data_IF_006094615691
#
_entry.id   IF_006094615691
#
_cell.length_a   1.000
_cell.length_b   1.000
_cell.length_c   1.000
_cell.angle_alpha   90.00
_cell.angle_beta   90.00
_cell.angle_gamma   90.00
#
_symmetry.space_group_name_H-M   'P 1'
#
loop_
_entity.id
_entity.type
_entity.pdbx_description
1 polymer ?
#
# COMPACT_ATOMS: atom_id res chain seq x y z
N UNK A 1 -34.92 36.40 1.80
CA UNK A 1 -34.42 38.07 2.53
C UNK A 1 -33.93 37.32 3.48
N UNK A 2 -32.32 37.15 3.73
CA UNK A 2 -31.55 37.02 5.21
C UNK A 2 -31.92 35.85 6.69
N UNK A 3 -30.98 34.89 6.07
CA UNK A 3 -30.11 35.21 7.13
C UNK A 3 -29.94 34.94 8.25
N UNK A 4 -29.05 34.54 9.22
CA UNK A 4 -28.08 33.55 9.23
C UNK A 4 -28.43 33.38 10.74
N UNK A 5 -27.22 32.01 11.14
CA UNK A 5 -27.10 32.03 12.54
C UNK A 5 -25.74 31.39 12.91
N UNK A 6 -24.57 31.53 12.12
CA UNK A 6 -23.56 30.40 12.27
C UNK A 6 -23.27 30.03 14.23
N UNK A 7 -23.73 29.46 14.73
CA UNK A 7 -22.74 29.39 16.30
C UNK A 7 -21.25 28.94 16.44
N UNK A 8 -20.73 30.12 16.88
CA UNK A 8 -19.21 30.00 16.90
C UNK A 8 -18.64 29.20 17.89
N UNK A 9 -17.88 28.39 18.30
CA UNK A 9 -17.87 27.78 19.66
C UNK A 9 -15.99 28.03 19.31
N UNK A 10 -15.72 28.97 19.58
CA UNK A 10 -14.23 29.54 19.98
C UNK A 10 -13.85 28.78 21.64
N UNK A 11 -12.91 27.86 22.19
CA UNK A 11 -12.16 28.04 23.36
C UNK A 11 -11.14 27.65 22.90
N UNK A 12 -10.16 28.65 23.55
CA UNK A 12 -8.63 28.90 23.57
C UNK A 12 -7.85 27.56 24.82
N UNK A 13 -7.06 27.23 23.86
CA UNK A 13 -6.19 26.03 25.06
C UNK A 13 -5.14 26.53 24.87
N UNK A 14 -4.27 27.25 25.69
CA UNK A 14 -2.98 27.92 25.91
C UNK A 14 -2.09 26.83 26.57
N UNK A 15 -1.19 26.08 25.65
CA UNK A 15 -0.10 25.25 25.70
C UNK A 15 0.95 25.68 26.59
N UNK A 16 1.72 25.91 27.80
CA UNK A 16 2.62 25.91 28.25
C UNK A 16 4.00 25.23 27.89
N UNK A 17 5.12 25.37 27.76
CA UNK A 17 6.11 24.66 27.30
C UNK A 17 7.08 25.11 28.20
N UNK A 18 7.84 23.74 29.35
CA UNK A 18 8.66 23.98 30.42
C UNK A 18 10.07 23.55 29.10
N UNK A 19 10.91 24.24 28.72
CA UNK A 19 12.49 24.34 28.50
C UNK A 19 12.89 23.98 29.75
N UNK A 20 13.56 22.67 29.96
CA UNK A 20 14.99 22.58 30.83
C UNK A 20 15.86 22.22 30.20
N UNK A 21 17.15 22.99 30.26
CA UNK A 21 18.12 22.64 29.84
C UNK A 21 19.07 21.53 30.17
N UNK A 22 20.05 20.87 30.05
CA UNK A 22 21.04 20.72 30.53
C UNK A 22 22.25 20.04 29.27
N UNK A 23 23.35 20.16 28.54
CA UNK A 23 24.71 20.42 28.96
C UNK A 23 25.24 18.77 29.20
N UNK A 24 25.47 18.01 28.27
CA UNK A 24 27.48 17.94 27.95
C UNK A 24 28.28 17.45 28.61
N UNK A 25 29.02 16.03 28.61
CA UNK A 25 29.60 16.39 29.27
C UNK A 25 30.94 15.14 27.91
N UNK A 26 31.89 15.25 28.06
CA UNK A 26 32.65 14.52 27.34
C UNK A 26 33.11 13.58 27.82
N UNK A 27 34.00 12.55 26.86
CA UNK A 27 34.71 11.12 27.33
C UNK A 27 35.84 11.14 26.20
N UNK A 28 36.81 11.91 25.61
CA UNK A 28 37.66 11.52 24.42
C UNK A 28 38.88 10.47 25.26
N UNK A 29 38.60 9.55 24.81
CA UNK A 29 39.51 8.28 25.32
C UNK A 29 40.68 7.87 24.01
N UNK A 30 41.76 8.55 23.68
CA UNK A 30 42.98 8.62 22.85
C UNK A 30 43.34 7.01 22.92
N UNK A 31 44.50 6.35 22.94
CA UNK A 31 45.23 5.22 22.65
C UNK A 31 45.52 5.07 21.23
N UNK A 32 47.20 5.54 21.07
CA UNK A 32 48.20 4.88 19.97
C UNK A 32 48.44 3.37 20.54
N UNK A 33 49.54 2.56 19.87
CA UNK A 33 50.24 2.87 18.49
C UNK A 33 50.63 1.61 18.02
N UNK A 34 50.42 1.60 17.13
CA UNK A 34 51.54 0.43 16.26
C UNK A 34 51.77 -1.43 16.48
N UNK A 35 51.64 -2.23 15.36
CA UNK A 35 53.10 -3.04 15.00
C UNK A 35 52.33 -3.16 13.62
N UNK A 36 53.44 -3.26 12.43
CA UNK A 36 53.75 -4.33 11.49
C UNK A 36 53.56 -5.83 11.55
N UNK A 37 53.64 -6.45 10.80
CA UNK A 37 54.39 -7.39 10.19
C UNK A 37 54.13 -8.40 8.96
N UNK A 38 54.74 -8.80 7.96
CA UNK A 38 54.16 -9.13 6.95
C UNK A 38 54.25 -10.59 6.28
N UNK A 39 53.77 -11.07 5.68
CA UNK A 39 53.52 -12.55 4.82
C UNK A 39 54.29 -13.90 4.82
N UNK A 40 53.58 -14.61 4.68
CA UNK A 40 53.82 -16.17 4.42
C UNK A 40 52.93 -16.33 3.26
N UNK A 41 53.09 -16.62 1.79
CA UNK A 41 52.50 -16.99 0.48
C UNK A 41 52.98 -18.84 1.07
N UNK A 42 51.92 -19.89 0.78
CA UNK A 42 52.67 -20.74 0.04
C UNK A 42 51.21 -21.61 -0.59
N UNK A 43 51.72 -21.61 -1.94
CA UNK A 43 50.99 -22.51 -2.98
C UNK A 43 51.19 -24.27 -2.86
N UNK A 44 49.62 -24.78 -2.81
CA UNK A 44 49.63 -26.11 -3.12
C UNK A 44 48.12 -26.43 -2.86
N UNK A 45 47.56 -27.30 -4.09
CA UNK A 45 47.25 -28.06 -5.01
C UNK A 45 45.94 -28.27 -5.45
N UNK A 46 45.55 -28.45 -6.70
CA UNK A 46 44.63 -29.23 -7.63
C UNK A 46 43.45 -29.96 -6.47
N UNK A 47 42.50 -29.42 -6.73
CA UNK A 47 40.77 -30.01 -6.65
C UNK A 47 39.61 -29.70 -7.36
N UNK A 48 39.48 -30.51 -8.60
CA UNK A 48 38.49 -30.83 -9.22
C UNK A 48 37.17 -29.66 -9.56
N UNK A 49 36.61 -29.16 -10.79
CA UNK A 49 35.67 -28.51 -10.76
C UNK A 49 35.12 -29.78 -11.03
N UNK A 50 34.02 -29.56 -9.98
CA UNK A 50 32.30 -30.01 -9.62
C UNK A 50 31.67 -29.06 -9.72
N UNK A 51 31.12 -29.02 -11.94
CA UNK A 51 29.90 -28.35 -11.42
C UNK A 51 28.69 -29.00 -10.81
N UNK A 52 28.11 -28.04 -10.16
CA UNK A 52 26.51 -28.17 -9.40
C UNK A 52 26.04 -27.31 -9.90
N UNK A 53 25.18 -27.33 -10.99
CA UNK A 53 23.82 -26.92 -11.05
C UNK A 53 23.53 -26.06 -10.60
N UNK A 54 23.08 -25.00 -11.64
CA UNK A 54 21.70 -24.56 -11.88
C UNK A 54 20.41 -24.21 -10.96
N UNK A 55 21.43 -23.65 -9.80
CA UNK A 55 20.52 -22.96 -8.30
C UNK A 55 19.27 -21.61 -9.29
N UNK A 56 18.82 -22.02 -10.47
CA UNK A 56 17.68 -20.77 -11.50
C UNK A 56 16.63 -21.78 -10.75
N UNK A 57 16.50 -22.40 -10.15
CA UNK A 57 15.26 -23.06 -10.14
C UNK A 57 13.90 -22.49 -9.17
N UNK A 58 14.17 -21.48 -8.15
CA UNK A 58 13.28 -20.86 -7.83
C UNK A 58 13.74 -19.52 -7.91
N UNK A 59 13.97 -19.21 -9.51
CA UNK A 59 13.03 -17.80 -9.66
C UNK A 59 11.35 -17.80 -9.42
N UNK A 60 11.05 -17.76 -8.46
CA UNK A 60 9.65 -17.66 -7.59
C UNK A 60 9.40 -16.42 -8.80
N UNK A 61 8.51 -16.83 -9.73
CA UNK A 61 7.91 -15.86 -10.91
C UNK A 61 6.88 -15.02 -9.60
N UNK A 62 7.43 -14.08 -9.17
CA UNK A 62 6.97 -12.93 -8.43
C UNK A 62 6.30 -12.11 -10.18
N UNK A 63 4.98 -12.69 -10.15
CA UNK A 63 4.07 -11.62 -11.71
C UNK A 63 4.68 -10.77 -11.54
N UNK A 64 5.45 -9.59 -12.05
CA UNK A 64 5.48 -8.21 -11.88
C UNK A 64 4.67 -7.42 -12.49
N UNK A 65 2.96 -7.58 -12.28
CA UNK A 65 2.35 -6.67 -12.59
C UNK A 65 2.92 -5.18 -13.04
N UNK A 66 2.76 -5.14 -14.56
CA UNK A 66 3.34 -4.01 -14.86
C UNK A 66 2.46 -2.87 -14.32
N UNK A 67 3.16 -1.91 -13.92
CA UNK A 67 2.35 -0.45 -12.80
C UNK A 67 2.41 0.01 -14.22
N UNK A 68 0.52 0.66 -14.55
CA UNK A 68 0.74 2.01 -15.07
C UNK A 68 1.36 3.10 -14.80
N UNK A 69 2.27 3.51 -14.96
CA UNK A 69 2.69 4.93 -15.09
C UNK A 69 1.96 5.99 -14.76
N UNK A 70 0.93 6.23 -14.72
CA UNK A 70 0.00 7.40 -14.48
C UNK A 70 -1.18 6.72 -13.32
N UNK A 71 -0.98 5.60 -12.59
CA UNK A 71 -1.57 4.89 -11.43
C UNK A 71 -0.11 5.03 -10.22
N UNK A 72 -0.62 4.97 -9.18
CA UNK A 72 0.22 4.22 -8.20
C UNK A 72 0.31 2.75 -7.55
N UNK A 73 1.88 2.60 -7.65
CA UNK A 73 2.37 1.27 -7.62
C UNK A 73 1.42 0.41 -6.84
N UNK A 74 0.80 -0.66 -7.70
CA UNK A 74 0.06 -1.81 -6.79
C UNK A 74 1.03 -2.05 -5.14
N UNK A 75 0.48 -2.17 -3.82
CA UNK A 75 0.42 -1.97 -2.39
C UNK A 75 0.73 -0.69 -2.02
N UNK A 76 1.21 0.47 -2.81
CA UNK A 76 1.47 2.05 -2.21
C UNK A 76 0.18 2.38 -1.28
N UNK A 77 0.67 2.75 -0.42
CA UNK A 77 -0.18 3.00 1.19
C UNK A 77 -0.54 4.31 1.14
N UNK A 78 -1.52 5.21 1.49
CA UNK A 78 -1.87 6.62 2.24
C UNK A 78 -2.50 6.29 3.53
N UNK A 79 -2.34 7.27 4.52
CA UNK A 79 -3.01 7.15 6.27
C UNK A 79 -4.26 8.09 5.43
N UNK A 80 -5.21 7.84 5.67
CA UNK A 80 -6.66 8.63 5.52
C UNK A 80 -6.85 9.22 7.08
N UNK A 81 -7.38 10.71 7.16
CA UNK A 81 -7.99 11.47 7.66
C UNK A 81 -9.06 12.15 7.76
N UNK A 82 -9.94 12.18 8.72
CA UNK A 82 -11.23 12.94 8.64
C UNK A 82 -11.04 14.45 7.97
N UNK A 83 -11.74 15.12 6.70
CA UNK A 83 -11.55 16.27 6.37
C UNK A 83 -12.11 17.14 7.51
N UNK A 84 -12.86 17.26 8.07
CA UNK A 84 -13.79 17.77 8.85
C UNK A 84 -14.62 17.14 9.93
N UNK A 85 -15.19 17.94 11.21
CA UNK A 85 -15.41 17.40 12.44
C UNK A 85 -16.88 15.82 12.24
N UNK A 86 -16.05 15.38 12.59
CA UNK A 86 -17.59 14.27 12.50
C UNK A 86 -17.94 14.34 13.82
N UNK A 87 -19.21 14.14 13.81
CA UNK A 87 -19.99 13.63 15.29
C UNK A 87 -21.13 12.49 15.25
N UNK A 88 -20.67 11.35 15.40
CA UNK A 88 -21.52 10.28 15.61
C UNK A 88 -22.79 10.42 17.44
N UNK A 89 -23.79 10.60 17.15
CA UNK A 89 -25.42 10.81 17.99
C UNK A 89 -25.82 9.10 18.39
N UNK A 90 -25.42 8.25 17.20
CA UNK A 90 -25.72 6.78 17.69
C UNK A 90 -25.04 5.96 17.18
N UNK A 91 -24.96 4.61 17.44
CA UNK A 91 -24.09 3.48 16.51
C UNK A 91 -24.30 3.22 15.38
N UNK A 92 -25.18 4.49 14.43
CA UNK A 92 -24.88 4.03 12.85
C UNK A 92 -23.81 4.41 11.96
N UNK A 93 -23.72 3.43 11.20
CA UNK A 93 -22.21 3.40 9.66
C UNK A 93 -22.27 5.13 9.61
N UNK A 94 -21.39 5.73 9.32
CA UNK A 94 -21.39 6.99 8.47
C UNK A 94 -19.65 6.82 7.81
N UNK A 95 -20.24 7.41 6.70
CA UNK A 95 -19.42 7.92 5.60
C UNK A 95 -18.73 8.94 5.66
N UNK A 96 -17.43 8.54 6.03
CA UNK A 96 -16.11 9.82 6.89
C UNK A 96 -15.70 10.23 5.55
N UNK A 97 -15.58 11.96 5.49
CA UNK A 97 -15.05 12.11 4.01
C UNK A 97 -13.50 12.36 4.62
N UNK A 98 -12.69 12.71 3.96
CA UNK A 98 -11.17 12.29 3.93
C UNK A 98 -10.57 13.57 3.68
N UNK A 99 -11.13 14.15 2.21
CA UNK A 99 -10.32 15.13 1.24
C UNK A 99 -9.23 15.00 0.46
N UNK A 100 -9.22 13.37 0.35
CA UNK A 100 -7.93 12.67 -0.51
C UNK A 100 -8.77 12.13 -1.59
N UNK A 101 -8.57 12.65 -3.07
CA UNK A 101 -8.94 11.94 -4.25
C UNK A 101 -7.83 11.05 -4.79
N UNK A 102 -8.68 10.04 -5.51
CA UNK A 102 -7.58 9.34 -6.30
C UNK A 102 -6.58 10.40 -6.89
N UNK A 103 -5.49 9.58 -7.24
CA UNK A 103 -3.75 10.12 -8.00
C UNK A 103 -4.02 10.59 -9.32
N UNK A 104 -5.07 9.79 -9.89
CA UNK A 104 -4.67 9.76 -11.57
C UNK A 104 -6.00 10.36 -11.95
N UNK A 105 -6.06 10.24 -14.07
CA UNK A 105 -7.31 10.53 -14.43
C UNK A 105 -7.61 9.14 -14.64
N UNK A 106 -7.23 8.35 -14.41
CA UNK A 106 -7.09 7.10 -14.38
C UNK A 106 -8.15 6.35 -13.44
N UNK A 107 -9.41 5.57 -12.94
CA UNK A 107 -9.80 4.83 -11.97
C UNK A 107 -8.91 3.84 -11.53
N UNK A 108 -8.70 4.07 -10.14
CA UNK A 108 -7.67 2.95 -9.55
C UNK A 108 -8.46 2.59 -8.54
N UNK A 109 -8.59 0.97 -7.73
CA UNK A 109 -9.33 0.50 -6.41
C UNK A 109 -8.23 0.70 -5.67
N UNK A 110 -8.66 1.13 -4.62
CA UNK A 110 -8.08 1.25 -3.20
C UNK A 110 -8.67 0.18 -2.30
N UNK A 111 -7.83 -0.59 -1.47
CA UNK A 111 -8.49 -1.00 -0.55
C UNK A 111 -8.52 -0.41 0.78
N UNK A 112 -9.16 0.00 1.62
CA UNK A 112 -10.04 0.65 2.81
C UNK A 112 -9.81 0.02 4.11
N UNK A 113 -8.80 -0.04 5.36
CA UNK A 113 -8.86 -0.67 6.13
C UNK A 113 -8.35 0.07 7.38
N UNK A 114 -8.90 -0.22 8.63
CA UNK A 114 -8.84 0.82 9.74
C UNK A 114 -7.35 0.94 9.87
N UNK A 115 -6.72 1.55 11.23
CA UNK A 115 -5.77 1.82 11.25
C UNK A 115 -5.85 1.06 13.43
N UNK A 116 -4.59 0.99 14.07
CA UNK A 116 -5.26 0.29 14.62
C UNK A 116 -5.20 1.72 16.09
N UNK A 117 -4.72 3.17 15.85
CA UNK A 117 -5.54 4.05 16.26
C UNK A 117 -6.89 3.99 16.23
N UNK A 118 -7.35 3.77 14.91
CA UNK A 118 -9.00 3.85 15.40
C UNK A 118 -9.99 3.08 16.04
N UNK A 119 -9.63 1.80 16.47
CA UNK A 119 -9.99 1.40 17.41
C UNK A 119 -9.72 2.05 18.83
N UNK A 120 -8.47 2.78 19.09
CA UNK A 120 -8.13 3.35 20.36
C UNK A 120 -9.23 5.03 20.42
N UNK A 121 -9.49 4.82 19.20
CA UNK A 121 -10.86 6.05 18.94
C UNK A 121 -11.95 6.16 18.86
N UNK A 122 -12.02 4.44 19.62
CA UNK A 122 -13.79 4.18 19.35
C UNK A 122 -14.68 3.91 18.42
N UNK A 123 -13.72 3.62 17.29
CA UNK A 123 -14.15 3.05 15.64
C UNK A 123 -14.15 2.24 15.62
N UNK A 124 -14.79 1.54 14.94
CA UNK A 124 -15.11 0.41 13.97
C UNK A 124 -14.82 0.56 12.84
N UNK A 125 -13.67 0.60 11.59
CA UNK A 125 -13.93 0.96 9.97
C UNK A 125 -14.36 -0.59 9.96
N UNK A 126 -14.98 -0.52 8.96
CA UNK A 126 -15.42 -1.34 7.91
C UNK A 126 -14.40 -0.93 6.61
N UNK A 127 -13.39 -2.32 6.58
CA UNK A 127 -12.62 -2.66 5.52
C UNK A 127 -13.70 -2.17 3.92
N UNK A 128 -13.48 -1.93 2.99
CA UNK A 128 -14.13 -1.57 1.65
C UNK A 128 -13.12 -1.23 0.25
N UNK A 129 -13.47 -1.34 -0.80
CA UNK A 129 -12.67 -1.41 -1.64
C UNK A 129 -13.52 0.02 -2.63
N UNK A 130 -12.66 1.31 -2.60
CA UNK A 130 -13.07 2.36 -3.43
C UNK A 130 -12.21 2.16 -5.03
N UNK A 131 -13.14 2.52 -5.88
CA UNK A 131 -13.03 2.76 -7.22
C UNK A 131 -12.73 4.26 -7.13
N UNK A 132 -11.43 4.86 -7.29
CA UNK A 132 -11.70 6.73 -7.57
C UNK A 132 -10.76 6.85 -8.84
N UNK A 133 -10.70 8.72 -9.43
CA UNK A 133 -10.44 8.88 -9.87
C UNK A 133 -9.37 10.31 -9.45
N UNK A 134 -9.11 10.92 -9.81
CA UNK A 134 -8.88 12.30 -9.28
C UNK A 134 -9.91 13.20 -8.73
N UNK A 135 -11.31 12.91 -9.34
CA UNK A 135 -12.28 13.66 -8.96
C UNK A 135 -12.95 13.19 -7.83
N UNK A 136 -13.05 12.02 -7.98
CA UNK A 136 -13.51 11.10 -6.52
C UNK A 136 -12.38 11.24 -5.01
N UNK A 137 -13.02 11.33 -4.62
CA UNK A 137 -12.63 11.25 -3.17
C UNK A 137 -13.16 9.78 -2.31
N UNK A 138 -11.50 9.14 -1.39
CA UNK A 138 -11.35 8.31 -0.84
C UNK A 138 -12.03 8.39 0.60
N UNK A 139 -13.05 7.98 0.56
CA UNK A 139 -14.43 7.76 1.72
C UNK A 139 -13.76 6.58 3.12
N UNK A 140 -14.12 6.90 4.05
CA UNK A 140 -13.98 6.22 4.93
C UNK A 140 -15.27 5.47 5.76
N UNK A 141 -15.61 4.09 5.61
CA UNK A 141 -17.15 3.63 6.32
C UNK A 141 -16.77 3.45 7.64
N UNK A 142 -17.14 3.98 8.25
CA UNK A 142 -17.03 3.80 10.33
C UNK A 142 -18.69 3.46 10.75
N UNK A 143 -18.76 2.90 11.82
CA UNK A 143 -19.52 3.38 12.95
C UNK A 143 -18.51 3.43 14.89
N UNK A 144 -19.24 4.32 15.08
CA UNK A 144 -18.73 4.50 16.99
C UNK A 144 -18.77 3.65 17.82
N UNK A 145 -17.76 2.56 18.09
CA UNK A 145 -18.17 1.65 19.85
C UNK A 145 -19.16 2.44 20.53
N UNK A 146 -18.98 3.16 21.11
CA UNK A 146 -19.42 4.29 22.02
C UNK A 146 -19.94 5.32 21.22
N UNK A 147 -21.50 5.49 21.08
CA UNK A 147 -21.80 7.40 20.92
C UNK A 147 -22.36 7.66 22.20
N UNK A 148 -22.29 9.48 22.37
CA UNK A 148 -21.58 10.23 21.55
C UNK A 148 -19.74 9.91 21.03
N UNK A 149 -19.58 10.32 19.82
CA UNK A 149 -18.36 10.26 19.67
C UNK A 149 -17.74 11.28 18.77
N UNK A 150 -16.96 12.42 19.06
CA UNK A 150 -16.63 13.37 18.24
C UNK A 150 -15.31 13.13 18.01
N UNK A 151 -14.91 13.03 16.44
CA UNK A 151 -14.31 13.31 15.61
C UNK A 151 -13.27 14.82 15.30
N UNK A 152 -12.54 15.37 15.95
CA UNK A 152 -11.95 16.47 15.42
C UNK A 152 -11.26 16.47 13.84
N UNK A 153 -11.30 16.84 12.87
CA UNK A 153 -10.68 17.14 11.70
C UNK A 153 -8.95 17.02 11.83
N UNK A 154 -8.53 16.47 10.74
CA UNK A 154 -7.14 16.24 10.23
C UNK A 154 -6.72 14.32 11.64
N UNK A 155 -8.30 13.84 11.76
CA UNK A 155 -7.99 12.56 12.86
C UNK A 155 -7.65 11.13 11.69
N UNK A 156 -6.49 10.73 12.06
CA UNK A 156 -5.38 9.64 10.91
C UNK A 156 -6.62 8.78 11.49
N UNK A 157 -7.56 8.20 10.22
CA UNK A 157 -8.55 6.80 10.82
C UNK A 157 -8.32 5.61 10.22
N UNK A 158 -7.61 5.66 8.58
CA UNK A 158 -7.81 4.66 7.75
C UNK A 158 -6.83 4.91 7.00
N UNK A 159 -6.23 3.52 6.37
CA UNK A 159 -4.95 3.78 5.25
C UNK A 159 -6.11 3.00 4.08
N UNK A 160 -5.46 3.94 2.99
CA UNK A 160 -5.63 3.38 1.26
C UNK A 160 -4.25 2.55 1.23
N UNK A 161 -4.93 1.49 0.27
CA UNK A 161 -3.95 0.68 -0.32
C UNK A 161 -4.07 0.63 -1.77
N UNK A 162 -3.31 0.81 -2.21
CA UNK A 162 -3.59 1.03 -4.01
C UNK A 162 -3.35 -0.61 -4.60
N UNK A 163 -4.70 -0.94 -5.40
CA UNK A 163 -4.65 -2.39 -5.38
C UNK A 163 -3.94 -2.39 -6.88
N UNK A 164 -3.39 -3.66 -7.42
CA UNK A 164 -2.97 -3.63 -9.09
C UNK A 164 -4.54 -3.52 -9.82
N UNK A 165 -3.99 -2.87 -10.95
CA UNK A 165 -5.51 -2.31 -11.94
C UNK A 165 -5.84 -3.72 -12.22
N UNK A 166 -7.54 -4.08 -12.76
CA UNK A 166 -7.77 -5.21 -12.81
C UNK A 166 -7.46 -5.34 -13.80
N UNK A 167 -6.90 -6.36 -14.72
CA UNK A 167 -6.23 -6.96 -16.33
C UNK A 167 -7.50 -6.86 -17.01
N UNK A 168 -7.53 -6.20 -17.80
CA UNK A 168 -8.82 -6.35 -18.83
C UNK A 168 -8.25 -7.45 -19.60
N UNK A 169 -9.25 -7.97 -19.61
CA UNK A 169 -8.97 -9.72 -20.91
C UNK A 169 -7.90 -10.55 -20.23
N UNK A 170 -8.18 -11.60 -19.49
CA UNK A 170 -7.82 -13.18 -20.02
C UNK A 170 -8.70 -13.25 -20.84
N UNK A 171 -7.99 -13.03 -22.38
CA UNK A 171 -8.69 -13.93 -23.46
C UNK A 171 -7.98 -15.36 -22.78
N UNK A 172 -9.49 -16.02 -22.52
CA UNK A 172 -9.23 -17.20 -22.80
C UNK A 172 -8.70 -18.31 -24.16
N UNK A 173 -7.75 -18.48 -23.77
CA UNK A 173 -6.83 -19.44 -25.15
C UNK A 173 -8.04 -19.69 -25.59
N UNK A 174 -8.36 -19.52 -26.46
CA UNK A 174 -9.60 -20.93 -28.00
C UNK A 174 -8.63 -21.66 -27.77
N UNK A 175 -9.31 -22.76 -27.66
CA UNK A 175 -9.02 -24.35 -27.95
C UNK A 175 -8.97 -24.18 -29.74
N UNK A 176 -7.93 -23.86 -30.43
CA UNK A 176 -7.80 -24.07 -31.56
C UNK A 176 -8.03 -25.54 -31.76
N UNK A 177 -9.85 -26.04 -32.66
CA UNK A 177 -10.10 -27.23 -32.88
C UNK A 177 -9.03 -27.39 -33.85
N UNK A 178 -8.16 -28.18 -33.88
CA UNK A 178 -7.38 -28.94 -35.10
C UNK A 178 -8.62 -29.29 -35.79
N UNK A 179 -8.91 -28.54 -36.88
CA UNK A 179 -9.32 -29.31 -38.00
C UNK A 179 -8.84 -30.35 -38.50
N UNK A 180 -9.53 -32.08 -38.85
CA UNK A 180 -8.36 -33.34 -39.45
C UNK A 180 -8.41 -32.71 -40.78
N UNK A 181 -6.76 -33.06 -41.45
CA UNK A 181 -6.20 -32.82 -42.54
C UNK A 181 -7.21 -33.88 -43.47
N UNK A 182 -7.83 -33.31 -44.41
CA UNK A 182 -8.71 -33.53 -45.64
C UNK A 182 -7.84 -34.80 -46.21
N UNK A 183 -7.87 -35.55 -46.58
CA UNK A 183 -7.87 -37.05 -47.17
C UNK A 183 -8.24 -36.87 -48.22
N UNK A 184 -7.11 -35.99 -49.17
CA UNK A 184 -7.66 -36.67 -50.91
C UNK A 184 -6.81 -37.96 -51.45
N UNK A 185 -7.73 -38.43 -52.14
CA UNK A 185 -7.10 -39.05 -53.01
C UNK A 185 -6.58 -40.82 -52.60
N UNK A 186 -7.42 -41.98 -53.07
CA UNK A 186 -6.57 -43.08 -53.30
C UNK A 186 -7.48 -43.51 -55.21
N UNK A 187 -6.78 -42.93 -56.07
CA UNK A 187 -7.36 -44.04 -57.50
C UNK A 187 -7.65 -45.50 -57.19
N UNK A 188 -8.20 -46.39 -57.60
CA UNK A 188 -8.18 -47.66 -57.37
C UNK A 188 -8.79 -48.36 -59.10
N UNK A 189 -7.32 -48.12 -59.42
CA UNK A 189 -8.14 -49.12 -61.12
C UNK A 189 -7.81 -50.51 -60.67
N UNK A 190 -9.08 -51.27 -60.99
CA UNK A 190 -8.89 -52.70 -61.03
C UNK A 190 -9.46 -52.73 -63.02
N UNK A 191 -8.70 -54.28 -63.62
CA UNK A 191 -8.90 -54.11 -64.92
C UNK A 191 -10.15 -54.90 -65.06
#
# INVERSE_FOLDING_TARGET
MREKEASSCKKQYKRRNSVGKLQEERGSSTRDDTSDSDDSRASSARGTIIGEQHSDALSRTICRIPSDPELLPPGAQCDLATSKVICFLDDNYAVIPTGVTGSSWKRQDFLIIGKDRSSVLGLVIYPSVISADRNDELTVLAKPHHPPLIIPPNTSIARAIALPPHAAEQVLPVLQEQNPPSSEHIEVHAS
#
